data_IF_682427573091
#
_entry.id   IF_682427573091
#
_cell.length_a   1.000
_cell.length_b   1.000
_cell.length_c   1.000
_cell.angle_alpha   90.00
_cell.angle_beta   90.00
_cell.angle_gamma   90.00
#
_symmetry.space_group_name_H-M   'P 1'
#
loop_
_entity.id
_entity.type
_entity.pdbx_description
1 polymer ?
#
# COMPACT_ATOMS: atom_id res chain seq x y z
N UNK A 1 26.67 -13.75 -30.34
CA UNK A 1 27.02 -12.59 -29.55
C UNK A 1 25.84 -12.19 -28.21
N UNK A 2 25.51 -13.29 -27.36
CA UNK A 2 25.05 -12.83 -25.93
C UNK A 2 25.81 -12.50 -25.65
N UNK A 3 25.77 -10.93 -24.75
CA UNK A 3 26.14 -10.13 -23.89
C UNK A 3 26.47 -8.64 -24.31
N UNK A 4 26.49 -8.49 -25.79
CA UNK A 4 26.56 -6.79 -26.43
C UNK A 4 26.24 -5.82 -25.13
N UNK A 5 25.16 -5.98 -24.29
CA UNK A 5 24.68 -5.23 -23.40
C UNK A 5 24.87 -5.04 -21.71
N UNK A 6 26.04 -6.09 -21.69
CA UNK A 6 26.38 -6.81 -20.06
C UNK A 6 25.82 -8.07 -19.60
N UNK A 7 26.27 -8.49 -18.45
CA UNK A 7 25.78 -9.79 -17.65
C UNK A 7 25.42 -9.21 -16.35
N UNK A 8 24.31 -9.66 -15.85
CA UNK A 8 23.78 -9.27 -14.72
C UNK A 8 23.78 -10.93 -13.67
N UNK A 9 25.10 -11.41 -13.10
CA UNK A 9 25.22 -12.68 -12.34
C UNK A 9 24.28 -12.74 -11.39
N UNK A 10 23.32 -13.26 -10.80
CA UNK A 10 22.87 -13.29 -9.67
C UNK A 10 23.25 -14.70 -8.59
N UNK A 11 24.18 -14.53 -8.01
CA UNK A 11 24.41 -15.66 -7.11
C UNK A 11 23.39 -15.72 -5.75
N UNK A 12 22.69 -16.79 -5.73
CA UNK A 12 21.71 -17.24 -4.27
C UNK A 12 23.04 -17.67 -3.01
N UNK A 13 22.83 -17.29 -2.07
CA UNK A 13 23.87 -18.09 -0.93
C UNK A 13 23.88 -20.03 -0.85
N UNK A 14 24.73 -20.60 -0.57
CA UNK A 14 24.90 -21.71 -0.53
C UNK A 14 25.55 -21.97 0.93
N UNK A 15 25.36 -22.78 1.48
CA UNK A 15 25.57 -23.55 2.81
C UNK A 15 27.08 -23.73 2.39
N UNK A 16 28.01 -23.94 3.65
CA UNK A 16 29.16 -24.49 3.73
C UNK A 16 29.21 -25.45 4.68
N UNK A 17 30.43 -26.05 4.72
CA UNK A 17 31.31 -27.42 5.37
C UNK A 17 31.00 -26.49 6.97
N UNK A 18 30.09 -27.09 7.96
CA UNK A 18 30.85 -26.30 9.27
C UNK A 18 29.23 -27.19 10.08
N UNK A 19 28.93 -26.71 11.55
CA UNK A 19 27.81 -26.45 12.81
C UNK A 19 26.85 -26.06 11.49
N UNK A 20 25.80 -26.45 11.50
CA UNK A 20 24.46 -25.82 11.24
C UNK A 20 24.26 -24.71 11.92
N UNK A 21 23.96 -23.46 11.22
CA UNK A 21 23.21 -21.71 11.89
C UNK A 21 22.58 -22.06 11.40
N UNK A 22 21.74 -21.39 12.26
CA UNK A 22 20.26 -20.87 12.50
C UNK A 22 20.02 -19.29 12.63
N UNK A 23 19.56 -18.64 11.90
CA UNK A 23 19.60 -17.31 12.00
C UNK A 23 18.04 -16.40 11.65
N UNK A 24 17.59 -15.93 12.33
CA UNK A 24 16.00 -15.39 12.46
C UNK A 24 16.18 -14.01 12.55
N UNK A 25 15.30 -13.41 11.81
CA UNK A 25 15.10 -11.66 11.10
C UNK A 25 13.49 -11.26 11.18
N UNK A 26 13.21 -10.46 12.05
CA UNK A 26 11.81 -9.98 12.05
C UNK A 26 11.93 -8.09 12.12
N UNK A 27 11.63 -8.03 10.69
CA UNK A 27 11.18 -6.06 10.97
C UNK A 27 10.04 -6.00 10.33
N UNK A 28 9.87 -4.93 11.14
CA UNK A 28 8.47 -4.35 10.89
C UNK A 28 9.02 -2.89 10.61
N UNK A 29 8.29 -2.22 9.58
CA UNK A 29 8.04 -1.33 8.79
C UNK A 29 6.42 -0.37 9.19
N UNK A 30 6.58 0.53 8.80
CA UNK A 30 5.23 1.13 8.09
C UNK A 30 5.73 2.00 6.36
N UNK A 31 4.99 2.04 5.54
CA UNK A 31 4.88 2.53 4.49
C UNK A 31 3.83 3.62 4.28
N UNK A 32 4.61 5.13 3.57
CA UNK A 32 3.46 6.15 3.35
C UNK A 32 3.37 6.22 2.10
N UNK A 33 2.94 7.15 1.56
CA UNK A 33 2.57 8.36 0.39
C UNK A 33 4.04 8.99 0.35
N UNK A 34 5.02 9.24 -0.81
CA UNK A 34 5.81 9.54 -0.52
C UNK A 34 5.17 11.21 -1.00
N UNK A 35 4.37 11.33 -2.04
CA UNK A 35 3.88 12.66 -2.00
C UNK A 35 1.83 12.22 -2.08
N UNK A 36 1.37 13.04 -1.27
CA UNK A 36 -0.13 13.26 -1.84
C UNK A 36 -0.32 14.20 -2.62
N UNK A 37 -0.94 14.13 -3.84
CA UNK A 37 -1.52 15.47 -4.25
C UNK A 37 -2.06 16.88 -3.66
N UNK A 38 -1.87 17.78 -3.76
CA UNK A 38 -2.03 18.93 -2.92
C UNK A 38 -3.99 19.35 -3.68
N UNK A 39 -4.62 19.36 -2.52
CA UNK A 39 -5.64 19.54 -2.64
C UNK A 39 -5.91 20.44 -2.75
N UNK A 40 -7.47 20.65 -3.74
CA UNK A 40 -8.27 22.22 -3.56
C UNK A 40 -9.30 22.25 -2.38
N UNK A 41 -9.53 23.12 -2.07
CA UNK A 41 -10.68 23.55 -1.05
C UNK A 41 -11.82 23.66 -2.40
N UNK A 42 -13.30 23.05 -1.66
CA UNK A 42 -14.38 23.28 -2.30
C UNK A 42 -15.01 24.34 -2.72
N UNK A 43 -14.64 25.60 -2.13
CA UNK A 43 -14.59 26.83 -2.60
C UNK A 43 -13.77 27.32 -4.29
N UNK A 44 -11.90 26.64 -3.95
CA UNK A 44 -11.10 26.75 -4.96
C UNK A 44 -12.01 26.41 -6.01
N UNK A 45 -12.28 24.90 -5.92
CA UNK A 45 -12.75 24.54 -7.40
C UNK A 45 -14.14 25.34 -7.58
N UNK A 46 -14.87 25.26 -7.29
CA UNK A 46 -16.13 26.62 -7.88
C UNK A 46 -15.28 27.50 -8.41
N UNK A 47 -14.31 27.99 -8.31
CA UNK A 47 -13.47 29.26 -8.27
C UNK A 47 -12.87 28.72 -10.33
N UNK A 48 -11.88 27.76 -9.89
CA UNK A 48 -11.48 27.79 -10.94
C UNK A 48 -12.57 26.54 -12.23
N UNK A 49 -13.93 26.27 -11.62
CA UNK A 49 -14.80 25.53 -12.40
C UNK A 49 -15.28 26.72 -13.44
N UNK A 50 -15.41 28.16 -12.59
CA UNK A 50 -15.89 28.74 -13.10
C UNK A 50 -15.33 29.56 -14.51
N UNK A 51 -13.96 29.69 -13.84
CA UNK A 51 -12.81 30.32 -14.91
C UNK A 51 -12.74 29.45 -16.02
N UNK A 52 -12.62 27.58 -15.81
CA UNK A 52 -12.36 27.16 -16.89
C UNK A 52 -13.77 27.39 -17.94
N UNK A 53 -15.09 27.07 -17.25
CA UNK A 53 -15.93 27.62 -18.02
C UNK A 53 -15.87 28.85 -19.23
N UNK A 54 -15.51 29.84 -18.54
CA UNK A 54 -15.83 31.32 -18.82
C UNK A 54 -14.58 30.98 -20.11
N UNK A 55 -13.15 30.96 -19.90
CA UNK A 55 -12.28 30.60 -20.61
C UNK A 55 -12.71 29.49 -22.15
N UNK A 56 -13.75 28.88 -21.55
CA UNK A 56 -14.39 28.17 -22.63
C UNK A 56 -15.75 28.57 -23.88
N UNK A 57 -16.16 29.69 -23.25
CA UNK A 57 -17.04 30.55 -23.09
C UNK A 57 -18.89 30.37 -23.02
N UNK A 58 -18.41 29.58 -21.84
CA UNK A 58 -19.78 29.38 -21.25
C UNK A 58 -19.81 29.67 -20.14
N UNK A 59 -21.23 29.97 -19.55
CA UNK A 59 -21.48 30.87 -18.25
C UNK A 59 -20.96 30.16 -16.96
N UNK A 60 -20.82 31.01 -15.78
CA UNK A 60 -20.30 30.20 -14.37
C UNK A 60 -20.98 29.16 -14.22
N UNK A 61 -21.22 28.05 -13.73
CA UNK A 61 -22.01 27.01 -13.09
C UNK A 61 -22.25 27.37 -11.87
N UNK A 62 -21.01 28.20 -10.61
CA UNK A 62 -21.39 28.66 -9.24
C UNK A 62 -21.76 29.87 -9.59
N UNK A 63 -22.77 30.38 -8.57
CA UNK A 63 -22.92 31.89 -8.10
C UNK A 63 -21.78 32.28 -7.26
N UNK A 64 -21.73 33.67 -7.03
CA UNK A 64 -20.60 34.01 -5.94
C UNK A 64 -20.98 34.04 -4.45
N UNK A 65 -22.66 34.13 -4.47
CA UNK A 65 -23.36 33.37 -3.05
C UNK A 65 -22.70 32.13 -2.65
N UNK A 66 -22.77 31.08 -3.86
CA UNK A 66 -22.87 29.50 -3.29
C UNK A 66 -21.59 29.64 -3.12
N UNK A 67 -20.20 30.32 -3.41
CA UNK A 67 -18.91 29.97 -3.34
C UNK A 67 -18.84 30.79 -1.89
N UNK A 68 -19.12 31.84 -1.46
CA UNK A 68 -19.44 32.35 -0.62
C UNK A 68 -20.06 31.48 0.87
N UNK A 69 -20.63 30.33 0.38
CA UNK A 69 -21.58 29.88 1.10
C UNK A 69 -20.77 28.41 1.45
N UNK A 70 -19.74 27.73 0.32
CA UNK A 70 -18.71 26.92 0.47
C UNK A 70 -17.50 27.48 1.28
N UNK A 71 -17.15 29.14 1.23
CA UNK A 71 -16.15 29.73 1.92
C UNK A 71 -16.47 29.72 3.43
N UNK A 72 -17.42 29.75 3.66
CA UNK A 72 -18.60 29.99 4.85
C UNK A 72 -19.65 29.46 4.85
N UNK A 73 -20.13 28.08 5.66
CA UNK A 73 -21.32 27.95 5.41
C UNK A 73 -22.64 28.13 6.22
N UNK A 74 -22.15 29.28 7.34
CA UNK A 74 -22.90 29.67 8.28
C UNK A 74 -23.64 31.01 7.97
N UNK A 75 -23.02 31.41 6.90
CA UNK A 75 -22.81 32.67 6.20
C UNK A 75 -24.79 32.86 6.26
N UNK A 76 -24.99 34.24 6.64
CA UNK A 76 -26.91 34.33 6.52
C UNK A 76 -27.65 33.60 7.63
N UNK A 77 -27.11 32.96 8.48
CA UNK A 77 -28.06 31.82 9.58
C UNK A 77 -28.73 33.24 10.60
N UNK A 78 -29.39 33.04 11.03
CA UNK A 78 -30.00 33.63 12.35
C UNK A 78 -29.64 32.74 13.88
N UNK A 79 -28.61 33.24 14.18
CA UNK A 79 -28.19 32.59 15.62
C UNK A 79 -29.61 32.09 16.35
N UNK A 80 -30.48 33.73 16.57
CA UNK A 80 -31.48 33.30 17.33
C UNK A 80 -33.02 32.66 17.09
N UNK A 81 -32.71 32.10 15.43
CA UNK A 81 -33.53 30.78 14.81
C UNK A 81 -33.93 29.56 15.70
N UNK A 82 -35.31 29.77 16.52
CA UNK A 82 -35.76 28.34 16.55
C UNK A 82 -34.87 26.92 16.39
N UNK A 83 -34.72 27.35 14.95
CA UNK A 83 -34.73 25.71 13.92
C UNK A 83 -32.61 26.12 13.54
N UNK A 84 -31.84 27.34 14.36
CA UNK A 84 -30.45 27.07 13.97
C UNK A 84 -29.91 26.00 13.78
N UNK A 85 -29.96 25.25 14.95
CA UNK A 85 -29.03 24.07 14.83
C UNK A 85 -29.11 22.91 13.83
N UNK A 86 -30.60 23.09 13.33
CA UNK A 86 -30.53 22.44 12.05
C UNK A 86 -30.33 22.55 10.79
N UNK A 87 -30.18 24.23 10.51
CA UNK A 87 -30.00 24.82 9.67
C UNK A 87 -28.38 24.73 9.89
N UNK A 88 -27.48 24.83 10.47
CA UNK A 88 -26.57 24.86 11.33
C UNK A 88 -25.75 23.31 9.97
N UNK A 89 -26.74 22.29 10.70
CA UNK A 89 -26.44 21.02 10.54
C UNK A 89 -26.47 20.19 8.50
N UNK A 90 -27.66 21.31 8.07
CA UNK A 90 -27.73 20.63 7.09
C UNK A 90 -26.86 21.98 6.37
N UNK A 91 -26.42 22.83 6.39
CA UNK A 91 -25.26 23.96 5.74
C UNK A 91 -24.56 23.19 5.79
N UNK A 92 -23.64 22.65 6.62
CA UNK A 92 -22.37 21.88 6.70
C UNK A 92 -22.50 20.56 5.86
N UNK A 93 -23.93 19.99 5.95
CA UNK A 93 -23.47 18.54 5.07
C UNK A 93 -23.70 19.10 3.54
N UNK A 94 -24.48 20.50 3.27
CA UNK A 94 -24.30 20.90 1.43
C UNK A 94 -23.31 21.38 0.88
N UNK A 95 -22.47 22.57 2.14
CA UNK A 95 -21.50 22.78 1.50
C UNK A 95 -20.10 22.78 2.52
N UNK A 96 -20.27 21.11 2.38
CA UNK A 96 -19.02 20.48 2.79
C UNK A 96 -17.30 21.11 2.10
N UNK A 97 -16.81 20.96 2.91
CA UNK A 97 -15.04 21.06 2.60
C UNK A 97 -14.69 19.52 2.57
N UNK A 98 -14.75 18.17 2.22
CA UNK A 98 -14.32 17.13 3.21
C UNK A 98 -12.81 16.79 1.81
N UNK A 99 -12.05 16.68 3.12
CA UNK A 99 -10.25 15.79 2.61
C UNK A 99 -10.44 13.88 2.48
N UNK A 100 -11.05 14.04 1.02
CA UNK A 100 -11.53 12.66 0.51
C UNK A 100 -9.99 11.75 0.65
N UNK A 101 -8.66 12.23 0.04
CA UNK A 101 -7.62 11.37 0.74
C UNK A 101 -7.54 11.07 1.91
N UNK A 102 -7.90 12.28 3.18
CA UNK A 102 -7.65 11.64 4.83
C UNK A 102 -9.26 10.86 4.77
N UNK A 103 -9.91 10.80 4.54
CA UNK A 103 -11.15 9.86 4.50
C UNK A 103 -10.77 8.56 3.93
N UNK A 104 -10.15 8.19 2.96
CA UNK A 104 -10.12 6.61 2.02
C UNK A 104 -8.60 6.29 2.09
N UNK A 105 -8.06 7.39 2.43
CA UNK A 105 -6.64 6.69 2.83
C UNK A 105 -6.22 6.89 3.99
N UNK A 106 -5.11 6.01 4.56
CA UNK A 106 -4.40 5.81 5.99
C UNK A 106 -2.76 6.55 5.64
N UNK A 107 -2.81 7.20 6.33
CA UNK A 107 -1.48 7.78 6.64
C UNK A 107 -0.47 6.90 6.28
N UNK A 108 -0.62 5.76 7.35
CA UNK A 108 0.86 5.02 7.17
C UNK A 108 0.22 3.30 7.70
N UNK A 109 1.12 2.42 6.40
CA UNK A 109 0.62 1.38 6.84
C UNK A 109 1.33 0.29 7.21
N UNK A 110 1.35 -1.09 7.78
CA UNK A 110 1.95 -1.60 8.34
C UNK A 110 2.61 -2.22 7.25
N UNK A 111 3.67 -3.28 7.43
CA UNK A 111 4.45 -4.00 6.47
C UNK A 111 5.89 -4.83 7.05
N UNK A 112 5.00 -6.10 7.74
CA UNK A 112 6.03 -7.11 8.50
C UNK A 112 7.08 -8.16 8.11
N UNK A 113 7.77 -8.33 8.23
CA UNK A 113 8.64 -9.48 7.67
C UNK A 113 9.15 -10.12 8.40
N UNK A 114 9.18 -11.85 8.18
CA UNK A 114 9.95 -12.33 9.03
C UNK A 114 10.83 -13.55 8.34
N UNK A 115 11.92 -14.06 8.53
CA UNK A 115 12.75 -15.08 7.71
C UNK A 115 13.37 -15.57 8.75
N UNK A 116 13.71 -16.95 8.33
CA UNK A 116 14.52 -18.14 8.78
C UNK A 116 15.08 -18.90 8.03
N UNK A 117 16.36 -18.99 8.29
CA UNK A 117 17.52 -19.04 7.81
C UNK A 117 18.32 -20.29 8.36
N UNK A 118 18.64 -21.43 8.28
CA UNK A 118 19.24 -22.43 8.37
C UNK A 118 19.96 -23.03 7.13
N UNK A 119 21.48 -23.09 8.00
CA UNK A 119 22.67 -22.91 7.18
C UNK A 119 23.60 -23.96 7.75
N UNK A 120 24.16 -24.71 6.44
CA UNK A 120 25.62 -25.98 7.04
C UNK A 120 26.39 -26.62 6.52
N UNK A 121 26.81 -27.55 6.76
CA UNK A 121 27.29 -28.60 5.53
C UNK A 121 27.98 -29.71 6.68
N UNK A 122 28.21 -30.84 6.05
CA UNK A 122 29.24 -32.09 6.30
C UNK A 122 29.91 -32.05 4.61
N UNK A 123 31.00 -33.35 5.28
CA UNK A 123 31.52 -34.45 4.30
C UNK A 123 30.83 -34.30 2.87
N UNK A 124 29.39 -34.67 2.88
CA UNK A 124 28.12 -35.28 2.03
C UNK A 124 27.70 -34.15 1.67
N UNK A 125 27.13 -33.35 2.23
CA UNK A 125 25.96 -32.32 1.84
C UNK A 125 26.38 -30.90 2.24
N UNK A 126 26.02 -29.62 1.77
CA UNK A 126 25.89 -28.64 2.02
C UNK A 126 24.67 -27.90 1.97
N UNK A 127 24.39 -27.47 2.95
CA UNK A 127 22.64 -26.93 2.74
C UNK A 127 22.44 -25.50 2.98
N UNK A 128 21.57 -24.75 2.61
CA UNK A 128 21.16 -23.22 2.62
C UNK A 128 19.73 -23.81 2.36
N UNK A 129 18.85 -23.51 3.55
CA UNK A 129 17.07 -23.21 3.72
C UNK A 129 16.56 -21.83 4.03
N UNK A 130 15.78 -21.25 3.45
CA UNK A 130 15.13 -20.01 4.20
C UNK A 130 13.74 -19.75 3.74
N UNK A 131 12.96 -19.88 4.98
CA UNK A 131 11.64 -19.50 4.93
C UNK A 131 11.47 -18.05 5.03
N UNK A 132 10.83 -17.09 4.21
CA UNK A 132 10.26 -16.13 4.83
C UNK A 132 8.72 -15.54 4.28
N UNK A 133 8.25 -15.10 5.55
CA UNK A 133 6.78 -14.38 5.29
C UNK A 133 6.84 -13.05 5.40
N UNK A 134 5.91 -12.53 4.50
CA UNK A 134 5.71 -10.98 3.96
C UNK A 134 4.15 -10.56 4.37
N UNK A 135 3.56 -9.82 5.12
CA UNK A 135 2.47 -9.04 5.29
C UNK A 135 2.04 -7.76 4.82
N UNK A 136 1.89 -7.54 4.01
CA UNK A 136 1.86 -5.95 3.54
C UNK A 136 0.19 -5.35 3.55
N UNK A 137 -0.09 -4.48 4.99
CA UNK A 137 -1.55 -3.84 4.84
C UNK A 137 -1.61 -3.16 3.82
N UNK A 138 -3.29 -3.06 3.74
CA UNK A 138 -3.88 -2.06 2.88
C UNK A 138 -3.58 -0.71 3.34
N UNK A 139 -3.97 0.22 2.90
CA UNK A 139 -3.54 2.00 2.87
C UNK A 139 -4.87 2.66 2.59
N UNK A 140 -5.43 1.54 2.36
CA UNK A 140 -7.37 2.20 2.19
C UNK A 140 -7.86 2.26 3.74
N UNK A 141 -8.63 3.52 4.03
CA UNK A 141 -9.36 3.47 4.84
C UNK A 141 -11.01 2.83 4.79
N UNK A 142 -11.43 1.74 5.40
CA UNK A 142 -12.75 0.92 4.81
C UNK A 142 -13.19 0.53 6.00
N UNK A 143 -15.18 0.57 5.91
CA UNK A 143 -15.41 0.17 6.57
C UNK A 143 -15.08 -1.94 7.33
N UNK A 144 -15.54 -1.87 8.18
CA UNK A 144 -15.18 -3.53 8.83
C UNK A 144 -15.37 -4.34 8.06
N UNK A 145 -14.81 -5.15 7.26
CA UNK A 145 -15.82 -6.59 6.84
C UNK A 145 -16.71 -7.20 7.37
N UNK A 146 -16.94 -7.47 8.47
CA UNK A 146 -17.87 -7.61 9.06
C UNK A 146 -19.53 -7.22 8.65
N UNK A 147 -19.22 -5.71 8.99
CA UNK A 147 -20.66 -4.84 8.05
C UNK A 147 -20.55 -4.94 6.36
N UNK A 148 -19.42 -5.20 5.71
CA UNK A 148 -19.96 -4.84 4.41
C UNK A 148 -19.49 -6.77 3.69
N UNK A 149 -19.35 -7.71 4.65
CA UNK A 149 -19.46 -9.46 4.04
C UNK A 149 -18.06 -10.13 3.40
N UNK A 150 -17.77 -8.65 3.25
CA UNK A 150 -16.04 -8.86 2.53
C UNK A 150 -15.19 -7.87 2.95
N UNK A 151 -13.85 -8.52 2.59
CA UNK A 151 -12.98 -7.76 3.04
C UNK A 151 -12.20 -6.52 1.75
N UNK A 152 -12.21 -5.13 2.15
CA UNK A 152 -12.47 -4.33 1.18
C UNK A 152 -10.82 -3.46 0.74
N UNK A 153 -10.07 -4.20 2.04
CA UNK A 153 -8.90 -4.16 1.71
C UNK A 153 -7.57 -4.14 0.64
N UNK A 154 -6.74 -3.78 -0.21
CA UNK A 154 -5.48 -3.91 -1.01
C UNK A 154 -4.46 -4.87 0.58
N UNK A 155 -4.05 -6.13 0.18
CA UNK A 155 -3.57 -6.83 1.01
C UNK A 155 -2.55 -7.54 0.51
N UNK A 156 -1.52 -7.79 0.28
CA UNK A 156 -0.81 -9.09 0.50
C UNK A 156 0.14 -10.02 1.51
N UNK A 157 0.07 -10.98 1.41
CA UNK A 157 0.81 -11.97 2.25
C UNK A 157 1.15 -13.13 1.29
N UNK A 158 2.53 -13.27 1.56
CA UNK A 158 2.94 -14.25 0.59
C UNK A 158 4.36 -15.33 1.75
N UNK A 159 4.35 -16.13 1.68
CA UNK A 159 4.90 -17.31 2.13
C UNK A 159 6.21 -17.92 0.87
N UNK A 160 7.16 -17.67 1.17
CA UNK A 160 8.77 -18.01 0.55
C UNK A 160 9.27 -18.88 0.62
N UNK A 161 9.71 -20.12 0.20
CA UNK A 161 10.47 -21.03 0.44
C UNK A 161 12.19 -21.05 -0.80
N UNK A 162 13.38 -21.13 0.05
CA UNK A 162 14.38 -21.81 -0.86
C UNK A 162 14.96 -22.50 -0.24
N UNK A 163 15.45 -23.23 -1.17
CA UNK A 163 16.72 -24.40 -0.61
C UNK A 163 17.66 -24.62 -1.31
N UNK A 164 19.04 -24.60 -1.23
CA UNK A 164 19.91 -24.65 -2.06
C UNK A 164 20.90 -26.01 -1.33
N UNK A 165 21.02 -26.85 -2.10
CA UNK A 165 21.32 -28.03 -1.39
C UNK A 165 22.49 -28.62 -2.55
N UNK A 166 23.71 -28.87 -1.90
CA UNK A 166 25.26 -29.27 -3.17
C UNK A 166 25.52 -30.71 -2.27
N UNK A 167 25.16 -31.62 -3.19
CA UNK A 167 25.22 -33.11 -2.32
C UNK A 167 26.76 -34.10 -2.79
N UNK A 168 28.23 -33.59 -2.54
CA UNK A 168 29.33 -34.06 -2.86
C UNK A 168 29.29 -36.21 -2.44
N UNK A 169 29.08 -36.64 -4.05
CA UNK A 169 28.53 -38.05 -3.80
C UNK A 169 30.07 -38.48 -3.74
N UNK A 170 30.61 -37.70 -5.06
CA UNK A 170 32.35 -38.32 -4.55
C UNK A 170 33.60 -37.03 -4.50
N UNK A 171 34.48 -37.52 -4.95
CA UNK A 171 35.63 -36.52 -4.44
C UNK A 171 35.62 -35.19 -5.76
N UNK A 172 35.02 -35.63 -6.89
CA UNK A 172 34.75 -35.24 -8.30
C UNK A 172 33.33 -35.19 -9.00
N UNK A 173 32.47 -35.62 -8.02
CA UNK A 173 30.76 -35.20 -8.56
C UNK A 173 30.06 -34.61 -7.46
N UNK A 174 29.60 -33.85 -8.30
CA UNK A 174 28.87 -32.89 -7.23
C UNK A 174 27.54 -32.93 -7.33
N UNK A 175 26.26 -33.15 -7.22
CA UNK A 175 25.12 -32.86 -7.42
C UNK A 175 24.67 -31.64 -7.08
N UNK A 176 24.16 -30.62 -7.24
CA UNK A 176 23.05 -29.20 -6.59
C UNK A 176 21.62 -29.57 -7.18
N UNK A 177 20.93 -28.76 -6.30
CA UNK A 177 19.69 -29.04 -6.12
C UNK A 177 18.87 -27.88 -5.44
N UNK A 178 18.40 -27.00 -6.39
CA UNK A 178 18.28 -25.35 -6.20
C UNK A 178 16.34 -25.25 -6.18
N UNK A 179 15.74 -25.23 -5.10
CA UNK A 179 14.14 -25.27 -5.08
C UNK A 179 13.83 -23.80 -4.69
N UNK A 180 13.04 -23.29 -5.34
CA UNK A 180 12.70 -21.69 -5.23
C UNK A 180 11.25 -21.94 -5.18
N UNK A 181 10.19 -21.71 -4.42
CA UNK A 181 9.00 -21.43 -4.38
C UNK A 181 8.15 -20.18 -3.72
N UNK A 182 7.11 -19.91 -4.02
CA UNK A 182 6.30 -19.09 -3.34
C UNK A 182 4.80 -19.69 -2.90
N UNK A 183 3.98 -18.85 -2.08
CA UNK A 183 2.52 -18.89 -2.39
C UNK A 183 2.03 -17.51 -1.74
N UNK A 184 1.37 -17.02 -2.50
CA UNK A 184 1.09 -15.73 -2.33
C UNK A 184 -0.43 -14.97 -2.68
N UNK A 185 -1.08 -15.11 -1.41
CA UNK A 185 -2.79 -14.45 -1.64
C UNK A 185 -2.55 -12.58 -1.57
N UNK A 186 -3.06 -12.30 -2.68
CA UNK A 186 -3.24 -10.99 -2.98
C UNK A 186 -5.12 -10.42 -2.64
N UNK A 187 -5.18 -9.46 -1.79
CA UNK A 187 -6.78 -9.22 -1.93
C UNK A 187 -6.40 -7.20 -2.49
N UNK A 188 -7.68 -7.12 -3.44
CA UNK A 188 -7.24 -5.83 -4.78
C UNK A 188 -8.75 -5.51 -4.78
N UNK A 189 -9.33 -4.83 -4.53
CA UNK A 189 -10.94 -4.09 -4.99
C UNK A 189 -10.68 -4.33 -6.11
N UNK A 190 -12.21 -5.03 -6.82
CA UNK A 190 -11.99 -5.06 -8.26
C UNK A 190 -12.22 -3.70 -8.95
N UNK A 191 -11.62 -3.51 -9.94
CA UNK A 191 -11.91 -1.89 -11.19
C UNK A 191 -12.68 -2.78 -12.10
N UNK A 192 -14.03 -1.91 -11.76
CA UNK A 192 -15.18 -2.71 -12.41
C UNK A 192 -15.12 -1.59 -14.19
#
# INVERSE_FOLDING_TARGET
VQGANGVILIQTRKGQKGKAQLSISFDQSWTSFTKEPDRLHSWEYCELRNEALSNDGYDPQFSEEIIAKYKNPLLGLDPTSPDYDNQVAMRKAVYCDNDFYRMYLKKNTPQSRANVNISGGTDFVNYFVNVGYIHQGGNLNTESPDYLGYNPQCYMDRLSLRSNLDFHITKSLTASLNIASYAENVNMPAVG
#
